data_IF_244026700825
#
_entry.id   IF_244026700825
#
_cell.length_a   1.000
_cell.length_b   1.000
_cell.length_c   1.000
_cell.angle_alpha   90.00
_cell.angle_beta   90.00
_cell.angle_gamma   90.00
#
_symmetry.space_group_name_H-M   'P 1'
#
loop_
_entity.id
_entity.type
_entity.pdbx_description
1 polymer ?
#
# COMPACT_ATOMS: atom_id res chain seq x y z
N UNK A 1 13.10 7.71 9.99
CA UNK A 1 12.23 7.95 10.97
C UNK A 1 10.80 7.55 9.84
N UNK A 2 11.23 8.83 8.68
CA UNK A 2 9.19 9.15 7.98
C UNK A 2 9.73 7.43 6.64
N UNK A 3 10.73 7.30 6.38
CA UNK A 3 10.61 6.05 5.98
C UNK A 3 9.76 5.29 6.42
N UNK A 4 9.72 4.55 8.15
CA UNK A 4 8.49 3.37 7.79
C UNK A 4 6.99 4.08 8.02
N UNK A 5 7.17 4.90 8.25
CA UNK A 5 5.50 5.45 7.50
C UNK A 5 5.28 5.41 6.39
N UNK A 6 6.33 6.05 5.85
CA UNK A 6 6.09 6.04 3.97
C UNK A 6 5.80 4.77 3.60
N UNK A 7 6.34 3.61 3.89
CA UNK A 7 6.14 1.91 3.35
C UNK A 7 4.35 1.28 4.09
N UNK A 8 4.21 2.26 5.47
CA UNK A 8 3.18 1.65 5.80
C UNK A 8 2.21 1.95 5.01
N UNK A 9 2.06 3.69 5.19
CA UNK A 9 0.83 4.22 4.72
C UNK A 9 0.88 3.76 3.38
N UNK A 10 1.94 4.01 2.34
CA UNK A 10 1.36 3.49 1.30
C UNK A 10 1.00 2.44 0.59
N UNK A 11 1.47 1.18 1.07
CA UNK A 11 -0.11 0.41 0.78
C UNK A 11 -1.29 0.07 1.13
N UNK A 12 -1.50 1.21 2.36
CA UNK A 12 -2.94 1.39 2.86
C UNK A 12 -3.84 2.62 1.77
N UNK A 13 -2.55 3.54 1.39
CA UNK A 13 -3.15 4.80 0.49
C UNK A 13 -3.21 3.96 -0.96
N UNK A 14 -2.31 2.91 -1.53
CA UNK A 14 -2.68 2.24 -2.70
C UNK A 14 -4.42 1.79 -2.69
N UNK A 15 -4.93 0.73 -1.73
CA UNK A 15 -5.41 -0.26 -1.45
C UNK A 15 -6.88 0.81 -1.86
N UNK A 16 -7.02 2.07 -0.70
CA UNK A 16 -7.93 3.09 -0.60
C UNK A 16 -8.05 3.80 -1.92
N UNK A 17 -7.33 4.46 -2.64
CA UNK A 17 -7.23 4.18 -3.52
C UNK A 17 -8.03 3.82 -5.03
N UNK A 18 -7.57 2.71 -5.20
CA UNK A 18 -8.22 1.57 -6.16
C UNK A 18 -9.57 1.18 -5.84
N UNK A 19 -9.78 0.92 -4.33
CA UNK A 19 -11.29 0.71 -3.96
C UNK A 19 -12.23 1.73 -4.48
N UNK A 20 -11.50 3.23 -4.06
CA UNK A 20 -12.72 4.14 -4.09
C UNK A 20 -12.68 4.19 -6.03
N UNK A 21 -11.51 4.15 -6.59
CA UNK A 21 -11.48 4.49 -8.29
C UNK A 21 -12.49 3.19 -8.44
N UNK A 22 -12.18 1.84 -8.54
CA UNK A 22 -13.78 0.85 -8.61
C UNK A 22 -14.94 0.89 -8.22
N UNK A 23 -14.86 1.78 -7.01
CA UNK A 23 -15.96 2.20 -6.89
C UNK A 23 -16.87 3.13 -7.58
N UNK A 24 -16.17 4.17 -8.36
CA UNK A 24 -16.65 5.55 -8.82
C UNK A 24 -16.58 5.01 -10.04
N UNK A 25 -15.80 4.42 -10.63
CA UNK A 25 -15.83 4.28 -12.53
C UNK A 25 -17.29 3.16 -12.47
N UNK A 26 -17.79 2.52 -11.60
CA UNK A 26 -18.52 1.15 -11.70
C UNK A 26 -20.14 1.72 -11.30
N UNK A 27 -20.03 2.67 -10.20
CA UNK A 27 -21.16 3.12 -9.89
C UNK A 27 -21.81 4.27 -10.46
N UNK A 28 -20.94 5.63 -10.69
CA UNK A 28 -20.85 6.46 -11.23
C UNK A 28 -21.80 7.32 -10.25
N UNK A 29 -22.08 7.88 -8.74
CA UNK A 29 -22.55 8.31 -8.03
C UNK A 29 -23.49 7.53 -7.28
N UNK A 30 -24.16 6.31 -7.76
CA UNK A 30 -25.33 5.43 -7.17
C UNK A 30 -25.35 5.64 -5.77
N UNK A 31 -26.17 5.39 -5.20
CA UNK A 31 -26.21 5.25 -3.57
C UNK A 31 -26.25 3.57 -3.36
N UNK A 32 -25.20 2.83 -2.98
CA UNK A 32 -24.90 1.48 -2.66
C UNK A 32 -25.75 1.67 -1.42
N UNK A 33 -26.28 0.04 -0.87
CA UNK A 33 -26.89 0.09 0.52
C UNK A 33 -25.30 -0.59 1.31
N UNK A 34 -25.85 -0.38 2.71
CA UNK A 34 -24.26 -1.52 3.06
C UNK A 34 -23.62 -1.94 2.51
N UNK A 35 -24.32 -3.07 2.48
CA UNK A 35 -23.98 -4.64 2.16
C UNK A 35 -23.41 -4.87 0.78
N UNK A 36 -24.04 -3.87 0.00
CA UNK A 36 -23.38 -4.04 -1.83
C UNK A 36 -22.10 -2.89 -1.44
N UNK A 37 -22.32 -2.25 -0.27
CA UNK A 37 -20.80 -1.13 -0.37
C UNK A 37 -19.55 -2.43 0.57
N UNK A 38 -19.90 -2.72 1.43
CA UNK A 38 -18.75 -3.86 1.90
C UNK A 38 -18.42 -4.94 0.99
N UNK A 39 -19.42 -5.70 0.42
CA UNK A 39 -19.08 -6.35 -0.77
C UNK A 39 -18.26 -5.88 -1.98
N UNK A 40 -18.52 -4.74 -2.30
CA UNK A 40 -17.84 -3.98 -3.67
C UNK A 40 -16.28 -3.94 -3.07
N UNK A 41 -15.49 -3.13 -1.39
CA UNK A 41 -15.36 -2.50 -1.20
C UNK A 41 -14.01 -3.80 -0.89
N UNK A 42 -14.59 -5.41 -0.26
CA UNK A 42 -13.88 -6.74 -0.29
C UNK A 42 -13.66 -7.24 -1.07
N UNK A 43 -14.69 -7.31 -2.70
CA UNK A 43 -13.90 -7.58 -4.00
C UNK A 43 -12.80 -6.89 -4.24
N UNK A 44 -12.91 -5.20 -4.19
CA UNK A 44 -11.84 -4.26 -4.95
C UNK A 44 -10.26 -4.79 -4.10
N UNK A 45 -10.74 -4.20 -3.18
CA UNK A 45 -9.41 -4.55 -2.06
C UNK A 45 -8.70 -5.79 -2.33
N UNK A 46 -9.50 -7.19 -2.20
CA UNK A 46 -9.02 -8.04 -1.93
C UNK A 46 -8.15 -8.31 -3.76
N UNK A 47 -8.76 -7.59 -4.86
CA UNK A 47 -8.23 -7.63 -6.34
C UNK A 47 -6.61 -6.97 -6.08
N UNK A 48 -6.63 -5.86 -5.51
CA UNK A 48 -5.13 -4.99 -5.63
C UNK A 48 -4.03 -5.49 -4.60
N UNK A 49 -5.16 -6.18 -3.41
CA UNK A 49 -4.26 -6.85 -2.26
C UNK A 49 -2.87 -7.35 -2.75
N UNK A 50 -2.72 -8.24 -3.47
CA UNK A 50 -1.89 -9.24 -4.11
C UNK A 50 -0.77 -8.32 -4.75
N UNK A 51 -0.95 -7.42 -5.57
CA UNK A 51 -0.34 -6.08 -6.71
C UNK A 51 0.75 -5.40 -5.46
N UNK A 52 -0.25 -4.70 -4.50
CA UNK A 52 -0.26 -3.42 -3.54
C UNK A 52 1.08 -4.75 -2.68
N UNK A 53 1.29 -5.90 -2.44
CA UNK A 53 2.05 -6.60 -1.58
C UNK A 53 3.21 -7.04 -2.69
N UNK A 54 2.80 -7.13 -3.64
CA UNK A 54 4.20 -7.50 -4.79
C UNK A 54 5.27 -6.31 -4.55
N UNK A 55 4.34 -4.91 -4.91
CA UNK A 55 5.59 -4.06 -4.92
C UNK A 55 6.06 -3.39 -3.22
N UNK A 56 5.48 -3.97 -2.03
CA UNK A 56 5.90 -4.02 -0.83
C UNK A 56 7.12 -5.08 -0.23
N UNK A 57 6.92 -6.01 -1.01
CA UNK A 57 8.31 -6.91 -1.50
C UNK A 57 9.04 -6.49 -1.58
N UNK A 58 9.16 -5.80 -2.95
CA UNK A 58 10.23 -5.09 -3.51
C UNK A 58 10.83 -4.23 -2.88
N UNK A 59 9.95 -3.10 -2.49
CA UNK A 59 10.96 -2.12 -1.36
C UNK A 59 11.56 -2.71 -0.15
N UNK A 60 11.49 -4.40 0.19
CA UNK A 60 11.49 -4.72 1.50
C UNK A 60 12.97 -5.07 0.93
N UNK A 61 12.95 -6.15 -0.30
CA UNK A 61 14.04 -6.88 -1.09
C UNK A 61 15.33 -5.74 -0.86
N UNK A 62 14.87 -4.57 -1.18
CA UNK A 62 15.57 -3.22 -1.56
C UNK A 62 15.99 -2.87 -0.38
N UNK A 63 15.61 -2.88 0.63
CA UNK A 63 16.14 -2.11 1.91
C UNK A 63 16.51 -3.51 2.81
N UNK A 64 16.74 -4.96 2.38
CA UNK A 64 17.40 -5.75 3.38
C UNK A 64 18.96 -5.38 3.49
N UNK A 65 19.49 -5.30 2.10
CA UNK A 65 20.92 -5.15 1.80
C UNK A 65 21.38 -3.69 2.71
N UNK A 66 20.65 -2.80 2.88
CA UNK A 66 20.61 -1.01 3.23
C UNK A 66 21.02 -1.45 4.92
N UNK A 67 20.16 -1.75 5.50
CA UNK A 67 20.06 -2.39 6.70
C UNK A 67 21.25 -3.32 7.26
N UNK A 68 22.31 -3.94 5.98
CA UNK A 68 23.19 -5.22 6.14
C UNK A 68 24.68 -3.80 6.30
N UNK A 69 24.61 -2.88 5.75
CA UNK A 69 25.81 -2.15 6.10
C UNK A 69 26.19 -1.68 6.85
N UNK A 70 27.65 -1.89 7.16
CA UNK A 70 27.85 -1.37 8.02
C UNK A 70 29.29 -0.68 8.06
N UNK A 71 29.29 0.52 8.38
CA UNK A 71 30.32 2.05 8.29
C UNK A 71 29.83 2.97 8.84
N UNK A 72 30.48 4.13 8.35
CA UNK A 72 30.28 5.57 7.88
C UNK A 72 29.16 5.62 7.24
N UNK A 73 28.67 4.91 5.61
CA UNK A 73 27.60 4.63 5.13
C UNK A 73 26.12 4.32 5.52
N UNK A 74 26.24 3.22 7.02
CA UNK A 74 25.07 2.65 7.23
C UNK A 74 24.49 3.97 8.66
N UNK A 75 25.34 4.71 8.66
CA UNK A 75 24.99 5.55 9.36
C UNK A 75 24.53 6.72 9.00
N UNK A 76 24.67 7.14 7.82
CA UNK A 76 23.87 7.93 6.90
C UNK A 76 21.96 7.67 6.54
N UNK A 77 22.19 5.99 6.43
CA UNK A 77 20.99 5.46 6.36
C UNK A 77 20.13 5.39 7.21
N UNK A 78 20.61 5.06 8.70
CA UNK A 78 19.89 4.62 10.09
C UNK A 78 18.92 6.27 10.47
N UNK A 79 19.17 7.26 10.15
CA UNK A 79 18.10 8.36 10.37
C UNK A 79 17.26 8.36 9.24
N UNK A 80 17.51 7.85 8.21
CA UNK A 80 15.98 8.28 7.23
C UNK A 80 14.80 7.41 7.18
#
# INVERSE_FOLDING_TARGET
GAFDFGLIVDGAVIIVEATLHHLHSRFKGRVLTRDEMDREVFVSASKIRSSAAFGEIIILIVYIPILTLVGIEGKMFHPM
#
